data_IF_173126524730
#
_entry.id   IF_173126524730
#
_cell.length_a   1.000
_cell.length_b   1.000
_cell.length_c   1.000
_cell.angle_alpha   90.00
_cell.angle_beta   90.00
_cell.angle_gamma   90.00
#
_symmetry.space_group_name_H-M   'P 1'
#
loop_
_entity.id
_entity.type
_entity.pdbx_description
1 polymer ?
#
# COMPACT_ATOMS: atom_id res chain seq x y z
N UNK A 1 -64.01 -26.49 20.88
CA UNK A 1 -63.58 -26.23 19.97
C UNK A 1 -63.29 -25.39 18.52
N UNK A 2 -62.40 -25.09 18.37
CA UNK A 2 -61.59 -24.22 17.14
C UNK A 2 -60.28 -23.71 16.98
N UNK A 3 -59.85 -25.21 17.43
CA UNK A 3 -57.80 -25.45 17.31
C UNK A 3 -57.79 -25.04 15.50
N UNK A 4 -57.90 -24.45 15.27
CA UNK A 4 -57.43 -24.22 13.75
C UNK A 4 -57.03 -22.54 13.25
N UNK A 5 -57.06 -21.89 14.04
CA UNK A 5 -56.76 -20.00 13.94
C UNK A 5 -55.25 -19.60 14.29
N UNK A 6 -54.19 -20.73 14.90
CA UNK A 6 -53.11 -20.15 15.37
C UNK A 6 -52.14 -20.68 14.76
N UNK A 7 -52.44 -21.35 13.66
CA UNK A 7 -51.28 -22.03 12.75
C UNK A 7 -50.80 -21.44 11.30
N UNK A 8 -51.68 -19.84 11.39
CA UNK A 8 -50.99 -19.18 9.95
C UNK A 8 -50.14 -17.84 10.23
N UNK A 9 -49.77 -17.80 11.66
CA UNK A 9 -49.09 -16.39 12.70
C UNK A 9 -47.51 -16.94 12.51
N UNK A 10 -46.95 -18.02 11.96
CA UNK A 10 -46.10 -18.59 12.99
C UNK A 10 -44.69 -18.52 11.27
N UNK A 11 -44.78 -17.90 10.44
CA UNK A 11 -43.98 -17.82 9.27
C UNK A 11 -43.02 -16.70 8.71
N UNK A 12 -43.59 -15.79 9.12
CA UNK A 12 -42.92 -14.63 9.58
C UNK A 12 -41.41 -14.25 9.76
N UNK A 13 -40.79 -15.45 10.04
CA UNK A 13 -39.23 -14.96 10.95
C UNK A 13 -38.54 -15.47 9.82
N UNK A 14 -37.57 -14.51 9.46
CA UNK A 14 -35.84 -14.64 9.14
C UNK A 14 -35.96 -15.02 7.71
N UNK A 15 -36.10 -13.90 6.74
CA UNK A 15 -34.90 -14.11 5.72
C UNK A 15 -34.76 -12.85 5.15
N UNK A 16 -33.97 -11.64 6.57
CA UNK A 16 -32.84 -11.01 6.09
C UNK A 16 -31.67 -11.92 5.72
N UNK A 17 -31.44 -12.40 4.42
CA UNK A 17 -30.44 -13.32 3.60
C UNK A 17 -29.66 -11.46 4.08
N UNK A 18 -28.40 -11.12 4.75
CA UNK A 18 -27.84 -10.16 4.75
C UNK A 18 -26.67 -10.78 4.06
N UNK A 19 -26.69 -10.07 2.93
CA UNK A 19 -25.68 -10.31 2.04
C UNK A 19 -24.87 -9.60 2.10
N UNK A 20 -23.91 -10.36 2.59
CA UNK A 20 -22.47 -9.79 3.12
C UNK A 20 -22.07 -9.43 1.64
N UNK A 21 -21.93 -8.27 1.10
CA UNK A 21 -21.58 -8.02 -0.19
C UNK A 21 -20.20 -7.39 0.49
N UNK A 22 -19.30 -8.56 0.43
CA UNK A 22 -17.83 -8.33 1.19
C UNK A 22 -17.55 -6.56 0.24
N UNK A 23 -17.46 -5.52 1.12
CA UNK A 23 -16.90 -4.14 1.26
C UNK A 23 -15.99 -4.10 0.24
N UNK A 24 -15.82 -4.14 -0.60
CA UNK A 24 -14.47 -4.01 -1.56
C UNK A 24 -14.67 -2.72 -2.04
N UNK A 25 -13.55 -2.29 -0.53
CA UNK A 25 -13.50 -1.06 -0.11
C UNK A 25 -12.15 -0.41 -1.00
N UNK A 26 -11.70 -1.22 -2.26
CA UNK A 26 -10.58 -0.69 -3.61
C UNK A 26 -11.26 0.58 -4.15
N UNK A 27 -10.45 1.30 -3.70
CA UNK A 27 -10.12 2.94 -4.46
C UNK A 27 -9.02 2.48 -5.76
N UNK A 28 -9.38 3.53 -7.06
CA UNK A 28 -8.72 3.39 -8.24
C UNK A 28 -8.13 4.31 -8.07
N UNK A 29 -6.83 4.18 -8.51
CA UNK A 29 -5.57 4.85 -8.55
C UNK A 29 -4.60 5.14 -9.60
N UNK A 30 -3.68 5.88 -10.20
CA UNK A 30 -3.22 5.48 -11.01
C UNK A 30 -1.54 5.91 -10.92
N UNK A 31 -0.89 4.51 -11.22
CA UNK A 31 0.77 5.07 -11.27
C UNK A 31 1.46 5.51 -11.94
N UNK A 32 2.20 6.69 -11.01
CA UNK A 32 2.69 8.19 -12.09
C UNK A 32 3.97 7.65 -12.25
N UNK A 33 4.92 7.55 -11.76
CA UNK A 33 6.48 7.07 -11.53
C UNK A 33 6.86 6.62 -10.27
N UNK A 34 8.01 5.89 -10.47
CA UNK A 34 8.96 5.15 -9.70
C UNK A 34 10.16 5.85 -9.57
N UNK A 35 10.84 5.74 -7.92
CA UNK A 35 11.88 6.97 -7.59
C UNK A 35 12.87 5.96 -6.78
N UNK A 36 14.10 6.03 -6.79
CA UNK A 36 15.33 5.73 -5.97
C UNK A 36 14.80 6.79 -4.88
N UNK A 37 14.82 6.52 -3.38
CA UNK A 37 14.80 7.69 -2.42
C UNK A 37 15.06 6.91 -1.48
N UNK A 38 16.18 7.58 -1.07
CA UNK A 38 17.00 6.96 0.52
C UNK A 38 16.46 6.56 1.41
N UNK A 39 16.69 5.68 2.01
CA UNK A 39 15.70 4.83 2.47
C UNK A 39 16.80 3.99 4.30
N UNK A 40 18.06 4.51 4.15
CA UNK A 40 18.57 3.44 4.85
C UNK A 40 20.18 4.25 4.91
N UNK A 41 21.05 3.55 5.94
CA UNK A 41 22.57 3.92 5.92
C UNK A 41 22.78 2.57 6.26
N UNK A 42 24.02 1.60 5.43
CA UNK A 42 24.71 0.55 5.63
C UNK A 42 25.75 0.98 6.08
N UNK A 43 26.57 0.24 6.78
CA UNK A 43 27.92 0.13 6.90
C UNK A 43 28.46 -1.02 6.80
N UNK A 44 29.25 -0.80 5.40
CA UNK A 44 29.73 -1.60 4.62
C UNK A 44 31.01 -2.04 5.60
N UNK A 45 31.10 -2.28 7.16
CA UNK A 45 32.45 -2.95 7.78
C UNK A 45 32.67 -4.10 7.93
N UNK A 46 33.57 -4.22 6.56
CA UNK A 46 34.07 -5.44 6.25
C UNK A 46 35.39 -5.60 7.26
N UNK A 47 35.53 -6.12 8.52
CA UNK A 47 36.55 -6.52 9.13
C UNK A 47 36.48 -7.22 10.37
N UNK A 48 35.68 -8.25 10.46
CA UNK A 48 36.89 -9.43 10.88
C UNK A 48 37.19 -9.45 12.09
N UNK A 49 36.84 -10.36 12.57
CA UNK A 49 36.68 -10.29 14.23
C UNK A 49 38.21 -10.27 14.48
N UNK A 50 38.88 -10.94 14.18
CA UNK A 50 40.47 -10.35 14.28
C UNK A 50 41.05 -9.05 14.26
N UNK A 51 40.39 -8.13 13.87
CA UNK A 51 40.80 -6.60 13.55
C UNK A 51 40.41 -5.74 14.76
N UNK A 52 39.79 -6.32 16.12
CA UNK A 52 39.97 -5.81 17.60
C UNK A 52 41.36 -6.26 18.65
N UNK A 53 42.07 -7.12 17.83
CA UNK A 53 43.17 -7.83 18.40
C UNK A 53 44.51 -6.98 18.47
N UNK A 54 44.52 -6.18 16.75
CA UNK A 54 46.19 -5.74 16.17
C UNK A 54 45.51 -4.17 16.23
N UNK A 55 45.78 -2.87 17.57
CA UNK A 55 44.86 -2.04 17.53
C UNK A 55 45.86 -0.91 16.56
N UNK A 56 45.21 -0.76 15.13
CA UNK A 56 45.71 0.11 14.24
C UNK A 56 44.52 1.23 14.03
N UNK A 57 44.43 2.04 14.36
CA UNK A 57 43.40 3.01 14.45
C UNK A 57 43.03 3.48 13.68
N UNK A 58 42.49 3.04 12.22
CA UNK A 58 41.89 4.08 10.84
C UNK A 58 41.47 3.05 9.86
N UNK A 59 40.05 2.58 10.89
CA UNK A 59 38.82 1.65 10.30
C UNK A 59 38.13 3.58 9.34
N UNK A 60 38.38 3.49 8.55
CA UNK A 60 37.66 4.13 7.31
C UNK A 60 36.06 3.68 7.36
N UNK A 61 34.91 3.88 8.27
CA UNK A 61 34.11 3.19 7.99
C UNK A 61 33.41 4.28 7.03
N UNK A 62 32.91 3.34 5.87
CA UNK A 62 32.22 3.92 4.60
C UNK A 62 31.23 3.57 4.53
N UNK A 63 30.16 4.74 5.55
CA UNK A 63 28.62 4.63 5.54
C UNK A 63 28.51 4.73 3.72
N UNK A 64 27.69 4.03 3.27
CA UNK A 64 26.89 4.21 2.00
C UNK A 64 25.12 4.52 2.29
N UNK A 65 24.72 5.69 1.71
CA UNK A 65 23.45 5.15 1.69
C UNK A 65 23.14 4.21 1.19
N UNK A 66 21.18 3.95 1.38
CA UNK A 66 20.70 2.69 1.38
C UNK A 66 19.53 3.25 -0.04
N UNK A 67 19.50 3.14 -1.16
CA UNK A 67 18.14 3.40 -1.76
C UNK A 67 17.22 2.67 -2.03
N UNK A 68 16.13 2.89 -2.24
CA UNK A 68 14.82 1.92 -2.13
C UNK A 68 14.28 2.63 -3.25
N UNK A 69 13.45 1.52 -4.03
CA UNK A 69 11.93 1.54 -4.51
C UNK A 69 11.25 2.24 -4.19
N UNK A 70 10.61 3.44 -4.29
CA UNK A 70 9.20 4.03 -4.32
C UNK A 70 8.44 4.50 -5.39
N UNK A 71 7.32 4.21 -5.25
CA UNK A 71 5.88 4.49 -6.33
C UNK A 71 5.37 5.77 -5.77
N UNK A 72 4.88 6.81 -6.90
CA UNK A 72 3.90 7.65 -6.20
C UNK A 72 2.73 6.90 -7.37
N UNK A 73 1.68 6.78 -6.35
CA UNK A 73 0.39 6.55 -6.95
C UNK A 73 -0.84 7.30 -6.58
N UNK A 74 -1.61 7.83 -7.60
CA UNK A 74 -2.32 9.21 -7.44
C UNK A 74 -3.59 8.90 -7.20
N UNK A 75 -4.41 8.41 -6.36
CA UNK A 75 -5.42 8.36 -5.61
C UNK A 75 -6.41 9.81 -6.02
N UNK A 76 -7.59 9.48 -6.12
CA UNK A 76 -8.92 10.77 -6.27
C UNK A 76 -8.82 11.44 -5.91
N UNK A 77 -7.98 11.66 -4.09
CA UNK A 77 -7.49 13.03 -3.19
C UNK A 77 -6.32 13.61 -2.69
N UNK A 78 -5.54 12.05 -2.45
CA UNK A 78 -4.48 12.02 -1.94
C UNK A 78 -2.95 11.14 -3.01
N UNK A 79 -1.91 11.67 -2.79
CA UNK A 79 -0.74 11.44 -3.69
C UNK A 79 -0.41 10.61 -2.85
N UNK A 80 -0.01 9.04 -3.31
CA UNK A 80 0.84 7.95 -1.93
C UNK A 80 2.04 7.74 -2.94
N UNK A 81 3.02 8.05 -1.86
CA UNK A 81 4.41 7.26 -2.02
C UNK A 81 4.21 6.44 -1.11
N UNK A 82 4.92 5.08 -2.05
CA UNK A 82 4.48 3.45 -1.45
C UNK A 82 5.46 2.55 -1.80
N UNK A 83 6.44 1.67 -0.61
CA UNK A 83 7.32 0.63 -1.06
C UNK A 83 6.69 -0.43 -1.10
N UNK A 84 7.72 -0.96 -1.99
CA UNK A 84 7.09 -2.38 -1.52
C UNK A 84 7.89 -3.08 -0.05
N UNK A 85 6.73 -3.90 0.40
CA UNK A 85 7.10 -4.36 1.86
C UNK A 85 8.25 -5.58 1.80
N UNK A 86 8.48 -6.13 0.38
CA UNK A 86 9.39 -7.21 0.56
C UNK A 86 10.56 -6.96 -0.86
N UNK A 87 11.60 -6.14 0.07
CA UNK A 87 13.27 -6.17 -1.08
C UNK A 87 13.31 -6.52 -1.74
N UNK A 88 13.29 -8.16 -1.81
CA UNK A 88 14.05 -9.63 -2.39
C UNK A 88 13.94 -9.51 -3.45
N UNK A 89 12.47 -8.98 -4.01
CA UNK A 89 12.16 -9.69 -5.09
C UNK A 89 10.57 -8.71 -6.00
N UNK A 90 11.08 -7.38 -5.62
CA UNK A 90 9.71 -6.40 -5.72
C UNK A 90 9.36 -6.47 -7.01
N UNK A 91 8.29 -6.81 -7.63
CA UNK A 91 7.95 -6.69 -8.79
C UNK A 91 7.49 -5.56 -9.15
N UNK A 92 8.13 -5.43 -10.25
CA UNK A 92 7.79 -3.83 -10.89
C UNK A 92 6.84 -3.67 -11.22
N UNK A 93 5.78 -2.70 -10.38
CA UNK A 93 4.30 -2.19 -11.61
C UNK A 93 4.65 -1.31 -12.39
N UNK A 94 3.71 -1.34 -13.51
CA UNK A 94 3.78 -0.82 -14.63
C UNK A 94 3.14 1.14 -14.08
N UNK A 95 4.02 1.54 -14.83
CA UNK A 95 3.63 3.74 -14.87
C UNK A 95 3.06 3.48 -15.74
N UNK A 96 1.81 4.20 -14.95
CA UNK A 96 0.88 5.23 -16.54
C UNK A 96 -0.61 4.30 -16.17
N UNK A 97 -0.43 3.22 -15.59
CA UNK A 97 -1.67 2.18 -15.07
C UNK A 97 -2.47 2.56 -14.34
N UNK A 98 -3.38 2.33 -14.27
CA UNK A 98 -4.61 2.14 -13.24
C UNK A 98 -4.26 0.86 -12.06
N UNK A 99 -4.52 0.66 -10.94
CA UNK A 99 -4.32 -0.03 -9.88
C UNK A 99 -5.64 0.10 -8.99
N UNK A 100 -6.31 -0.94 -8.67
CA UNK A 100 -6.90 -0.77 -7.48
C UNK A 100 -6.30 -1.38 -5.93
N UNK A 101 -6.11 -0.03 -4.98
CA UNK A 101 -5.95 -0.27 -3.61
C UNK A 101 -7.17 -0.18 -2.29
N UNK A 102 -6.67 -0.75 -1.54
CA UNK A 102 -6.92 -0.70 -0.39
C UNK A 102 -6.50 -0.34 0.63
N UNK A 103 -6.85 0.93 1.71
CA UNK A 103 -5.45 1.18 2.98
C UNK A 103 -6.18 -0.40 3.53
N UNK A 104 -5.29 -1.05 4.51
CA UNK A 104 -5.93 -2.35 5.54
C UNK A 104 -5.02 -2.10 6.73
N UNK A 105 -5.04 -1.15 7.79
CA UNK A 105 -4.11 -0.92 8.71
C UNK A 105 -3.21 0.34 8.46
N UNK A 106 -1.85 -0.41 8.54
CA UNK A 106 -0.44 -0.04 8.19
C UNK A 106 -0.27 -0.15 6.90
N UNK A 107 -0.67 -0.71 5.78
CA UNK A 107 -0.67 -1.43 4.78
C UNK A 107 -1.47 -0.99 3.87
N UNK A 108 -0.66 -1.03 2.55
CA UNK A 108 -1.30 -0.42 1.27
C UNK A 108 -2.00 -1.88 0.41
N UNK A 109 -2.84 -2.28 0.48
CA UNK A 109 -3.11 -3.49 -0.56
C UNK A 109 -3.06 -3.19 -2.38
N UNK A 110 -1.97 -3.34 -3.04
CA UNK A 110 -2.36 -2.70 -4.32
C UNK A 110 -3.02 -4.13 -5.42
N UNK A 111 -3.94 -3.88 -6.31
CA UNK A 111 -4.00 -4.59 -7.60
C UNK A 111 -3.54 -3.82 -8.55
N UNK A 112 -2.96 -4.76 -9.96
CA UNK A 112 -2.86 -3.91 -10.83
C UNK A 112 -3.87 -4.01 -12.04
N UNK A 113 -4.79 -3.88 -12.38
CA UNK A 113 -5.96 -4.01 -13.26
C UNK A 113 -5.49 -4.30 -14.82
N UNK A 114 -4.14 -4.15 -15.04
CA UNK A 114 -3.40 -4.53 -16.66
C UNK A 114 -2.20 -5.90 -16.29
N UNK A 115 -2.26 -6.37 -15.09
CA UNK A 115 -1.55 -7.19 -14.26
C UNK A 115 -2.04 -8.56 -14.21
N UNK A 116 -0.87 -9.24 -13.21
CA UNK A 116 -1.07 -10.98 -13.18
C UNK A 116 -2.34 -10.74 -12.10
N UNK A 117 -3.46 -9.62 -11.50
CA UNK A 117 -4.87 -9.52 -10.84
C UNK A 117 -3.87 -10.17 -9.33
N UNK A 118 -2.80 -9.81 -9.00
CA UNK A 118 -2.25 -10.44 -7.80
C UNK A 118 -2.44 -9.12 -6.93
N UNK A 119 -2.58 -9.47 -5.44
CA UNK A 119 -2.80 -8.35 -4.29
C UNK A 119 -1.36 -8.80 -3.94
N UNK A 120 -0.58 -7.46 -3.59
CA UNK A 120 0.58 -7.17 -3.18
C UNK A 120 0.60 -5.92 -1.86
N UNK A 121 1.61 -6.50 -0.88
CA UNK A 121 1.82 -5.41 0.44
C UNK A 121 2.61 -4.56 0.01
N UNK A 122 2.62 -3.18 0.26
CA UNK A 122 2.60 -2.00 0.37
C UNK A 122 3.35 -1.07 1.64
N UNK A 123 4.51 -0.76 1.79
CA UNK A 123 4.36 0.45 2.88
C UNK A 123 3.81 1.93 2.18
N UNK A 124 3.34 2.84 2.73
CA UNK A 124 3.13 4.18 2.86
C UNK A 124 4.22 4.59 3.47
N UNK A 125 4.96 5.47 2.94
CA UNK A 125 6.38 6.08 3.17
C UNK A 125 5.43 7.93 3.43
N UNK A 126 4.52 8.33 2.60
CA UNK A 126 4.11 9.58 2.87
C UNK A 126 2.45 9.66 1.87
N UNK A 127 1.81 10.56 2.32
CA UNK A 127 0.54 11.19 1.91
C UNK A 127 0.33 12.39 1.88
N UNK A 128 0.35 13.31 0.73
CA UNK A 128 -0.09 14.22 0.52
C UNK A 128 -1.20 14.79 -0.62
N UNK A 129 -2.03 16.00 0.17
CA UNK A 129 -3.76 16.13 -0.66
C UNK A 129 -2.84 16.64 -2.47
N UNK A 130 -3.95 16.34 -3.19
CA UNK A 130 -3.79 16.99 -4.94
C UNK A 130 -3.58 18.15 -5.23
N UNK A 131 -2.98 18.55 -5.56
CA UNK A 131 -2.74 20.20 -5.52
C UNK A 131 -3.51 20.87 -6.70
N UNK A 132 -3.48 19.54 -7.81
CA UNK A 132 -4.33 20.00 -9.12
C UNK A 132 -5.78 19.83 -9.01
N UNK A 133 -6.57 19.30 -7.97
CA UNK A 133 -7.71 19.47 -7.23
C UNK A 133 -7.88 21.07 -6.94
N UNK A 134 -7.01 21.34 -6.32
CA UNK A 134 -7.43 22.74 -5.48
C UNK A 134 -7.26 23.69 -6.90
N UNK A 135 -6.20 23.76 -7.68
CA UNK A 135 -6.52 24.87 -8.40
C UNK A 135 -8.02 24.72 -9.33
N UNK A 136 -8.34 23.33 -9.83
CA UNK A 136 -9.34 23.12 -10.74
C UNK A 136 -10.99 24.16 -9.95
N UNK A 137 -11.22 24.20 -8.45
CA UNK A 137 -11.71 24.81 -7.73
C UNK A 137 -11.62 26.21 -7.92
N UNK A 138 -10.43 26.38 -7.51
CA UNK A 138 -10.34 28.26 -7.68
C UNK A 138 -10.79 28.85 -8.95
N UNK A 139 -10.12 28.28 -9.91
CA UNK A 139 -10.84 28.82 -11.27
C UNK A 139 -12.01 28.87 -11.89
N UNK A 140 -12.89 28.13 -10.50
CA UNK A 140 -14.23 28.59 -11.21
C UNK A 140 -15.00 29.52 -10.40
N UNK A 141 -14.35 30.15 -9.54
CA UNK A 141 -15.21 31.07 -8.66
C UNK A 141 -14.35 32.76 -9.16
#
# INVERSE_FOLDING_TARGET
MNTKLCALVGCLLLAEVCTAKEHNDYQKGTLLRMESAPCGMQEKGGKSVAGELLGTDSQSKKTQEVLCQEYVLQGEKVVYRIRPKDDKHPALLPIGETAEFRLHKDKLILKVTEGDDREREYIVVSMTPREDRHEAVASKN
#
